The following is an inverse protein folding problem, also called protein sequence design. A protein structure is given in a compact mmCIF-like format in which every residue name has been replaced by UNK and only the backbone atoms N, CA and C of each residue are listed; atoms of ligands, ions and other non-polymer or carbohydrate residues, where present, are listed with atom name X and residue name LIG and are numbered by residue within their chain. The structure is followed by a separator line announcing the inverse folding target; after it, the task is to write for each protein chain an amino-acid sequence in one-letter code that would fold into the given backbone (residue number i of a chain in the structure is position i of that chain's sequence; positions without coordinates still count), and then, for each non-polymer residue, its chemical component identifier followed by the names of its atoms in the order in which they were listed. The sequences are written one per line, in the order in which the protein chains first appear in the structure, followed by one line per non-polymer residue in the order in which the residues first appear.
data_IF_896946216725
#
_entry.id   IF_896946216725
#
_cell.length_a   1.000
_cell.length_b   1.000
_cell.length_c   1.000
_cell.angle_alpha   90.00
_cell.angle_beta   90.00
_cell.angle_gamma   90.00
#
_symmetry.space_group_name_H-M   'P 1'
#
loop_
_entity.id
_entity.type
_entity.pdbx_description
1 polymer ?
#
# COMPACT_ATOMS: atom_id res chain seq x y z
N UNK A 1 -5.09 -18.11 -11.62
CA UNK A 1 -4.93 -16.91 -10.86
C UNK A 1 -3.66 -15.70 -11.22
N UNK A 2 -4.34 -14.36 -11.57
CA UNK A 2 -3.44 -13.41 -11.98
C UNK A 2 -2.57 -13.28 -11.07
N UNK A 3 -1.44 -13.10 -10.49
CA UNK A 3 -0.14 -12.56 -10.11
C UNK A 3 0.16 -11.28 -9.54
N UNK A 4 -0.05 -10.64 -8.59
CA UNK A 4 0.54 -9.36 -7.87
C UNK A 4 1.52 -9.26 -7.52
N UNK A 5 2.43 -8.52 -7.71
CA UNK A 5 3.92 -8.37 -6.99
C UNK A 5 3.69 -6.92 -6.55
N UNK A 6 4.78 -6.53 -5.45
CA UNK A 6 5.28 -5.46 -4.84
C UNK A 6 6.50 -5.28 -4.81
N UNK A 7 7.32 -3.92 -5.58
CA UNK A 7 8.65 -4.17 -4.96
C UNK A 7 8.78 -2.55 -4.39
N UNK A 8 9.38 -2.09 -3.79
CA UNK A 8 9.81 -1.22 -2.80
C UNK A 8 10.71 -1.02 -2.42
N UNK A 9 11.77 0.51 -3.00
CA UNK A 9 12.55 0.96 -2.12
C UNK A 9 12.81 2.06 -1.90
N UNK A 10 13.53 2.56 -0.92
CA UNK A 10 13.49 3.38 -0.36
C UNK A 10 13.49 5.18 -1.32
N UNK A 11 13.36 5.49 -2.63
CA UNK A 11 12.73 6.50 -3.12
C UNK A 11 11.89 5.88 -4.18
N UNK A 12 11.37 4.53 -4.41
CA UNK A 12 10.73 4.54 -5.42
C UNK A 12 9.50 2.97 -5.05
N UNK A 13 8.68 3.06 -5.38
CA UNK A 13 7.64 2.38 -5.57
C UNK A 13 6.86 1.81 -6.85
N UNK A 14 6.31 0.65 -6.90
CA UNK A 14 6.48 -0.46 -7.96
C UNK A 14 5.13 -1.06 -7.73
N UNK A 15 4.10 -1.69 -8.50
CA UNK A 15 3.02 -2.81 -8.38
C UNK A 15 3.25 -3.25 -10.06
N UNK A 16 3.11 -4.61 -9.66
CA UNK A 16 2.81 -5.29 -10.96
C UNK A 16 1.73 -5.61 -11.33
N UNK A 17 1.00 -5.77 -12.03
CA UNK A 17 -0.39 -6.13 -12.49
C UNK A 17 -0.25 -7.36 -13.51
N UNK A 18 -0.56 -8.94 -13.39
CA UNK A 18 -0.14 -9.21 -14.47
C UNK A 18 -1.25 -10.20 -14.90
N UNK A 19 -1.55 -10.35 -15.83
CA UNK A 19 -2.80 -11.10 -16.75
C UNK A 19 -2.61 -12.45 -16.96
N UNK A 20 -2.17 -13.71 -16.52
CA UNK A 20 -2.04 -14.89 -17.07
C UNK A 20 -1.92 -15.56 -18.38
N UNK A 21 -1.40 -14.96 -19.47
CA UNK A 21 -1.66 -15.22 -20.52
C UNK A 21 -0.29 -15.25 -21.86
N UNK A 22 1.15 -16.14 -20.85
CA UNK A 22 1.95 -16.10 -21.81
C UNK A 22 2.80 -16.72 -20.54
N UNK A 23 3.69 -17.97 -20.78
CA UNK A 23 4.86 -18.64 -20.35
C UNK A 23 5.32 -17.74 -19.33
N UNK A 24 6.21 -18.61 -18.50
CA UNK A 24 7.35 -18.52 -17.28
C UNK A 24 8.76 -18.01 -17.84
N UNK A 25 8.92 -16.62 -17.55
CA UNK A 25 10.06 -16.63 -18.24
C UNK A 25 10.61 -16.00 -16.17
N UNK A 26 11.51 -16.18 -15.77
CA UNK A 26 12.61 -16.11 -14.66
C UNK A 26 12.57 -14.75 -14.73
N UNK A 27 12.63 -13.86 -13.69
CA UNK A 27 13.17 -12.44 -13.44
C UNK A 27 14.42 -12.79 -12.93
N UNK A 28 15.67 -12.46 -13.64
CA UNK A 28 17.45 -12.51 -13.24
C UNK A 28 17.51 -10.71 -13.03
N UNK A 29 18.16 -10.61 -11.51
CA UNK A 29 18.49 -9.37 -11.49
C UNK A 29 20.01 -8.74 -12.17
N UNK A 30 19.88 -8.22 -12.54
CA UNK A 30 20.75 -7.31 -13.61
C UNK A 30 19.92 -5.98 -14.24
N UNK A 31 20.09 -5.20 -14.06
CA UNK A 31 21.20 -3.93 -13.99
C UNK A 31 20.76 -2.79 -12.97
N UNK A 32 21.80 -2.70 -12.17
CA UNK A 32 22.07 -1.14 -11.31
C UNK A 32 22.62 -0.11 -12.17
N UNK A 33 23.03 0.94 -12.41
CA UNK A 33 23.77 1.59 -13.00
C UNK A 33 24.01 2.93 -11.69
N UNK A 34 25.15 2.81 -10.89
CA UNK A 34 25.89 3.61 -10.58
C UNK A 34 25.69 4.96 -10.16
N UNK A 35 25.34 5.86 -9.60
CA UNK A 35 26.37 6.89 -9.23
C UNK A 35 25.74 7.94 -7.89
N UNK A 36 26.16 7.63 -6.99
CA UNK A 36 25.62 8.86 -5.95
C UNK A 36 26.01 10.03 -5.75
N UNK A 37 25.50 11.48 -6.12
CA UNK A 37 26.33 12.64 -5.29
C UNK A 37 26.23 13.17 -3.96
N UNK A 38 27.08 13.57 -3.70
CA UNK A 38 27.25 13.97 -1.93
C UNK A 38 26.64 14.24 -1.54
N UNK A 39 25.73 14.83 -0.61
CA UNK A 39 24.77 15.77 -0.57
C UNK A 39 25.42 15.93 1.29
N UNK A 40 25.47 17.19 1.63
CA UNK A 40 26.18 17.53 2.86
C UNK A 40 25.36 17.42 3.83
N UNK A 41 25.29 16.68 5.08
CA UNK A 41 24.73 16.55 6.62
C UNK A 41 24.79 17.68 7.34
N UNK A 42 23.93 18.45 7.32
CA UNK A 42 23.48 19.50 8.33
C UNK A 42 22.64 18.90 9.42
N UNK A 43 23.19 18.71 10.26
CA UNK A 43 22.45 17.85 11.31
C UNK A 43 21.41 19.22 12.13
N UNK A 44 20.00 19.01 11.93
CA UNK A 44 18.60 19.54 12.64
C UNK A 44 18.25 18.13 13.42
N UNK A 45 18.90 18.45 14.97
CA UNK A 45 18.34 17.37 15.47
C UNK A 45 16.92 17.95 16.06
N UNK A 46 16.14 17.63 15.78
CA UNK A 46 14.59 17.71 16.33
C UNK A 46 14.08 16.76 17.10
N UNK A 47 14.31 15.91 17.94
CA UNK A 47 13.24 14.96 18.34
C UNK A 47 13.84 15.17 19.76
N UNK A 48 12.20 15.20 20.49
CA UNK A 48 11.93 15.16 21.61
C UNK A 48 12.40 13.54 22.40
N UNK A 49 13.28 13.40 23.25
CA UNK A 49 14.24 12.24 23.83
C UNK A 49 13.10 11.57 24.05
N UNK A 50 13.93 10.17 23.96
CA UNK A 50 12.75 8.83 24.12
C UNK A 50 13.20 8.91 25.83
N UNK A 51 12.07 8.81 26.51
CA UNK A 51 12.23 8.65 27.56
C UNK A 51 12.40 6.86 28.88
N UNK A 52 12.04 5.86 27.46
CA UNK A 52 12.27 4.53 27.87
C UNK A 52 12.66 3.98 26.81
N UNK A 53 13.06 2.74 27.25
CA UNK A 53 13.08 1.13 25.89
C UNK A 53 12.01 1.34 25.25
N UNK A 54 10.77 1.29 25.97
CA UNK A 54 9.49 1.21 25.86
C UNK A 54 9.07 2.10 24.37
N UNK A 55 9.59 3.26 24.72
CA UNK A 55 8.99 4.38 23.50
C UNK A 55 9.94 3.94 22.56
N UNK A 56 11.73 3.53 22.86
CA UNK A 56 12.12 3.12 21.51
C UNK A 56 11.43 1.99 20.71
N UNK A 57 10.73 1.08 21.26
CA UNK A 57 10.13 -0.20 20.40
C UNK A 57 9.34 0.56 20.10
N UNK A 58 8.14 1.35 20.92
CA UNK A 58 6.93 1.71 20.24
C UNK A 58 7.44 2.80 18.84
N UNK A 59 8.37 3.74 19.01
CA UNK A 59 8.84 4.39 18.06
C UNK A 59 9.13 3.02 16.57
N UNK A 60 10.02 1.87 16.77
CA UNK A 60 10.14 1.19 16.30
C UNK A 60 9.06 0.49 15.54
N UNK A 61 7.81 0.66 16.08
CA UNK A 61 6.57 0.28 15.49
C UNK A 61 6.21 0.77 15.19
N UNK A 62 6.17 2.38 15.25
CA UNK A 62 5.46 3.87 14.86
C UNK A 62 6.38 3.64 13.46
N UNK A 63 7.09 3.31 13.26
CA UNK A 63 7.79 3.67 11.90
C UNK A 63 7.40 2.21 10.97
N UNK A 64 6.48 1.46 11.49
CA UNK A 64 5.98 0.37 10.36
C UNK A 64 4.53 1.01 9.71
N UNK A 65 4.43 2.30 9.63
CA UNK A 65 3.48 2.37 8.35
C UNK A 65 3.91 3.58 7.63
N UNK A 66 5.61 3.25 7.12
CA UNK A 66 5.88 4.03 5.83
C UNK A 66 4.38 3.89 4.67
N UNK A 67 4.41 2.63 4.52
CA UNK A 67 3.63 1.67 3.45
C UNK A 67 2.73 0.80 3.48
N UNK A 68 1.26 1.08 3.11
CA UNK A 68 0.24 0.25 3.60
C UNK A 68 -0.07 -0.62 1.67
N UNK A 69 0.08 -1.19 2.13
CA UNK A 69 -0.59 -2.35 0.57
C UNK A 69 -1.91 -3.09 0.66
N UNK A 70 -2.42 -2.58 -0.15
CA UNK A 70 -3.65 -3.08 -0.39
C UNK A 70 -4.29 -3.77 -1.42
N UNK A 71 -3.88 -5.09 -1.53
CA UNK A 71 -4.31 -5.86 -2.91
C UNK A 71 -5.83 -5.63 -2.69
N UNK A 72 -6.70 -6.17 -3.50
CA UNK A 72 -7.70 -6.09 -4.17
C UNK A 72 -8.00 -6.71 -5.56
N UNK A 73 -9.84 -6.84 -5.82
CA UNK A 73 -10.66 -7.42 -6.75
C UNK A 73 -11.28 -6.20 -7.10
N UNK A 74 -11.70 -5.19 -6.41
CA UNK A 74 -12.79 -4.05 -6.27
C UNK A 74 -12.26 -3.13 -7.22
N UNK A 75 -12.43 -3.11 -8.51
CA UNK A 75 -12.77 -2.35 -9.50
C UNK A 75 -13.52 -1.03 -9.74
N UNK A 76 -13.79 -0.46 -8.31
CA UNK A 76 -15.23 0.71 -8.40
C UNK A 76 -14.31 2.07 -7.70
N UNK A 77 -14.90 2.59 -8.30
CA UNK A 77 -14.30 4.14 -8.30
C UNK A 77 -14.65 3.93 -6.43
N UNK A 78 -15.43 3.96 -5.51
CA UNK A 78 -15.26 3.81 -4.60
C UNK A 78 -14.44 3.49 -3.47
N UNK A 79 -13.36 2.30 -4.39
CA UNK A 79 -12.57 1.62 -3.26
C UNK A 79 -10.90 2.56 -3.48
N UNK A 80 -11.34 3.58 -4.68
CA UNK A 80 -10.43 4.86 -4.62
C UNK A 80 -10.47 5.66 -3.58
N UNK A 81 -11.44 6.24 -3.34
CA UNK A 81 -12.09 7.01 -2.31
C UNK A 81 -11.65 6.69 -1.10
N UNK A 82 -11.49 5.18 -0.62
CA UNK A 82 -11.43 5.21 0.07
C UNK A 82 -9.74 4.51 0.77
N UNK A 83 -8.71 4.11 -0.61
CA UNK A 83 -7.68 4.11 -0.61
C UNK A 83 -7.16 5.99 -0.29
N UNK A 84 -7.74 6.56 -1.06
CA UNK A 84 -6.97 7.87 -0.72
C UNK A 84 -7.67 8.76 0.98
N UNK A 85 -8.67 8.15 1.32
CA UNK A 85 -9.28 8.65 2.94
C UNK A 85 -8.05 7.51 3.81
N UNK A 86 -7.84 6.78 2.94
CA UNK A 86 -6.85 5.49 4.59
C UNK A 86 -5.17 6.19 4.55
N UNK A 87 -4.67 6.77 3.02
CA UNK A 87 -3.45 7.08 2.94
C UNK A 87 -3.18 8.97 3.41
N UNK A 88 -4.64 9.76 3.47
CA UNK A 88 -4.88 10.27 3.95
C UNK A 88 -4.53 10.46 5.72
N UNK A 89 -5.76 9.77 6.45
CA UNK A 89 -5.95 9.33 8.07
C UNK A 89 -4.79 8.92 8.45
N UNK A 90 -4.03 7.86 8.19
CA UNK A 90 -3.16 7.03 8.09
C UNK A 90 -1.58 7.93 8.29
N UNK A 91 -1.29 8.99 6.62
CA UNK A 91 -0.25 9.40 6.87
C UNK A 91 0.83 8.54 6.57
N UNK A 92 0.35 7.70 5.49
CA UNK A 92 0.86 6.54 4.95
C UNK A 92 1.48 7.12 3.39
N UNK A 93 1.99 5.90 2.74
CA UNK A 93 1.91 5.98 1.44
C UNK A 93 0.45 4.80 0.96
N UNK A 94 -0.25 4.74 0.30
CA UNK A 94 -0.76 3.67 0.04
C UNK A 94 -0.66 3.02 -1.56
N UNK A 95 -0.73 1.66 -1.58
CA UNK A 95 -0.03 1.13 -2.66
C UNK A 95 -1.29 -0.31 -2.86
N UNK A 96 -2.06 0.51 -3.28
CA UNK A 96 -3.13 -0.76 -4.09
C UNK A 96 -3.20 -1.31 -5.14
N UNK A 97 -3.22 -2.45 -5.18
CA UNK A 97 -2.94 -3.40 -6.93
C UNK A 97 -4.41 -4.33 -6.95
N UNK A 98 -4.40 -3.55 -7.74
CA UNK A 98 -6.54 -4.25 -8.57
C UNK A 98 -5.78 -5.50 -9.76
N UNK A 99 -5.90 -6.35 -9.63
CA UNK A 99 -5.59 -7.52 -10.40
C UNK A 99 -7.14 -6.89 -12.00
N UNK A 100 -6.27 -7.56 -13.17
CA UNK A 100 -6.98 -7.16 -14.77
C UNK A 100 -7.56 -9.00 -14.52
N UNK A 101 -8.76 -8.97 -15.21
CA UNK A 101 -9.02 -10.07 -15.45
C UNK A 101 -10.42 -9.76 -16.77
N UNK A 102 -9.72 -10.20 -18.23
CA UNK A 102 -9.96 -10.56 -19.34
C UNK A 102 -11.97 -10.81 -19.14
N UNK A 103 -12.68 -10.12 -20.05
CA UNK A 103 -14.38 -10.45 -20.40
C UNK A 103 -14.55 -11.97 -20.73
N UNK A 104 -15.68 -12.30 -20.18
CA UNK A 104 -16.74 -13.90 -20.42
C UNK A 104 -15.73 -13.97 -22.08
N UNK A 105 -16.42 -12.92 -22.73
CA UNK A 105 -16.01 -13.50 -24.41
C UNK A 105 -14.70 -13.75 -24.95
N UNK A 106 -13.95 -12.93 -24.12
CA UNK A 106 -12.04 -13.59 -24.13
C UNK A 106 -11.89 -14.36 -23.63
N UNK A 107 -12.27 -14.49 -22.51
CA UNK A 107 -12.01 -16.08 -22.06
C UNK A 107 -12.63 -17.21 -22.72
N UNK A 108 -13.57 -17.30 -23.11
CA UNK A 108 -14.51 -18.41 -23.53
C UNK A 108 -15.61 -19.17 -22.87
N UNK A 109 -16.05 -18.09 -22.17
CA UNK A 109 -16.91 -18.49 -20.97
C UNK A 109 -18.06 -17.90 -20.90
N UNK A 110 -19.24 -18.06 -20.33
CA UNK A 110 -20.13 -17.62 -20.12
C UNK A 110 -20.34 -17.50 -18.39
N UNK A 111 -20.69 -16.08 -18.72
CA UNK A 111 -21.04 -15.79 -16.81
C UNK A 111 -22.46 -15.29 -16.64
N UNK A 112 -23.51 -15.79 -16.21
CA UNK A 112 -25.12 -15.70 -16.01
C UNK A 112 -25.02 -14.41 -15.41
N UNK A 113 -25.90 -13.31 -16.39
CA UNK A 113 -26.11 -11.82 -15.93
C UNK A 113 -24.87 -10.82 -16.02
N UNK A 114 -23.91 -11.48 -16.67
CA UNK A 114 -22.89 -10.37 -16.75
C UNK A 114 -23.09 -10.24 -18.27
N UNK A 115 -22.22 -8.85 -18.91
CA UNK A 115 -21.75 -8.42 -19.86
C UNK A 115 -20.61 -9.50 -20.81
N UNK A 116 -20.77 -10.17 -21.70
CA UNK A 116 -19.96 -10.88 -22.47
C UNK A 116 -18.67 -9.84 -22.75
N UNK A 117 -18.25 -8.57 -23.05
CA UNK A 117 -17.83 -8.08 -23.54
C UNK A 117 -17.33 -7.27 -22.85
N UNK A 118 -17.94 -7.14 -21.52
CA UNK A 118 -17.25 -6.81 -20.44
C UNK A 118 -16.67 -7.11 -19.36
N UNK A 119 -14.85 -6.83 -19.25
CA UNK A 119 -14.05 -7.02 -18.52
C UNK A 119 -14.28 -7.34 -16.85
N UNK A 120 -14.27 -8.66 -16.64
CA UNK A 120 -14.40 -9.22 -15.35
C UNK A 120 -13.92 -8.43 -13.93
N UNK A 121 -12.74 -7.86 -14.42
CA UNK A 121 -11.92 -6.83 -13.63
C UNK A 121 -10.92 -6.03 -14.48
N UNK A 122 -11.49 -4.77 -14.43
CA UNK A 122 -10.60 -3.72 -14.98
C UNK A 122 -9.80 -3.26 -14.14
N UNK A 123 -9.25 -3.47 -13.38
CA UNK A 123 -8.09 -2.69 -12.81
C UNK A 123 -8.24 -1.85 -12.11
N UNK A 124 -7.44 -0.84 -12.03
CA UNK A 124 -7.25 0.13 -10.82
C UNK A 124 -6.20 0.08 -9.91
N UNK A 125 -5.10 -0.62 -10.14
CA UNK A 125 -4.01 -0.39 -9.35
C UNK A 125 -3.88 1.22 -9.34
N UNK A 126 -3.39 1.51 -7.91
CA UNK A 126 -2.78 3.03 -7.83
C UNK A 126 -1.77 3.30 -6.66
N UNK A 127 -0.91 4.50 -6.61
CA UNK A 127 -0.27 4.35 -5.56
C UNK A 127 -0.97 6.21 -4.98
N UNK A 128 -0.85 5.82 -3.73
CA UNK A 128 -1.46 7.29 -3.28
C UNK A 128 -0.58 7.60 -2.32
N UNK A 129 -0.62 9.34 -2.13
CA UNK A 129 0.68 9.90 -0.94
C UNK A 129 0.13 10.10 0.30
N UNK A 130 0.60 10.66 1.57
CA UNK A 130 0.09 10.33 2.55
C UNK A 130 -0.84 11.54 2.93
N UNK A 131 -1.00 12.33 2.26
CA UNK A 131 -2.25 13.50 1.89
C UNK A 131 -3.58 13.55 1.33
N UNK A 132 -3.52 12.22 0.43
CA UNK A 132 -4.41 11.57 0.05
C UNK A 132 -4.31 11.61 -1.58
N UNK A 133 -3.05 12.61 -2.12
CA UNK A 133 -2.90 12.70 -3.69
C UNK A 133 -2.80 11.75 -4.05
N UNK A 134 -3.22 11.48 -5.76
CA UNK A 134 -2.74 10.36 -6.65
C UNK A 134 -0.85 10.38 -7.18
N UNK A 135 0.10 9.93 -6.51
CA UNK A 135 0.73 9.66 -7.46
C UNK A 135 1.25 8.89 -8.44
N UNK A 136 0.46 7.94 -9.16
CA UNK A 136 0.27 7.19 -10.03
C UNK A 136 -0.58 6.46 -10.45
N UNK A 137 -1.08 5.79 -11.29
CA UNK A 137 -2.70 5.23 -11.59
C UNK A 137 -3.91 6.31 -11.53
N UNK A 138 -4.71 5.93 -11.67
CA UNK A 138 -5.74 4.41 -11.45
C UNK A 138 -5.53 3.28 -13.02
N UNK A 139 -4.23 2.49 -12.93
CA UNK A 139 -4.14 1.53 -13.89
C UNK A 139 -5.48 0.89 -14.20
N UNK A 140 -5.76 1.25 -15.57
CA UNK A 140 -7.05 0.20 -15.46
C UNK A 140 -7.00 -0.11 -17.24
N UNK A 141 -7.71 -0.99 -17.51
CA UNK A 141 -8.26 -1.38 -18.91
C UNK A 141 -6.86 -2.27 -19.28
N UNK A 142 -5.84 -2.80 -18.84
CA UNK A 142 -4.66 -3.17 -19.06
C UNK A 142 -3.33 -3.34 -18.14
N UNK A 143 -2.92 -5.04 -18.61
CA UNK A 143 -1.94 -5.19 -17.25
C UNK A 143 -1.20 -4.49 -16.96
N UNK A 144 0.31 -4.27 -15.99
CA UNK A 144 1.15 -3.51 -16.55
C UNK A 144 1.68 -2.57 -14.73
N UNK A 145 3.05 -1.92 -15.05
CA UNK A 145 3.21 -1.64 -13.90
C UNK A 145 3.41 -0.16 -13.63
N UNK A 146 2.67 0.08 -12.75
CA UNK A 146 2.56 1.19 -11.73
C UNK A 146 3.86 1.64 -11.15
N UNK A 147 4.17 2.79 -10.73
CA UNK A 147 5.53 3.46 -10.34
C UNK A 147 5.44 4.62 -10.01
N UNK A 148 5.74 4.86 -8.76
CA UNK A 148 5.91 5.99 -8.20
C UNK A 148 7.27 6.24 -7.29
N UNK A 149 8.14 7.42 -8.04
CA UNK A 149 9.30 8.20 -6.79
C UNK A 149 8.28 8.63 -5.50
N UNK A 150 8.95 8.69 -4.39
CA UNK A 150 8.56 9.02 -2.95
C UNK A 150 9.66 9.42 -2.28
N UNK A 151 8.79 10.07 -1.56
CA UNK A 151 9.82 11.34 -0.56
C UNK A 151 9.56 10.79 0.69
N UNK A 152 10.14 9.67 1.54
CA UNK A 152 9.91 9.15 3.03
C UNK A 152 9.77 10.98 3.88
N UNK A 153 10.89 11.78 3.72
CA UNK A 153 10.00 13.17 4.72
C UNK A 153 8.70 13.36 4.62
N UNK A 154 8.01 13.46 3.50
CA UNK A 154 6.63 13.72 3.27
C UNK A 154 5.87 13.01 4.29
N UNK A 155 6.32 11.99 5.14
CA UNK A 155 5.41 11.38 6.26
C UNK A 155 5.44 12.16 7.63
N UNK A 156 6.76 12.66 7.64
CA UNK A 156 6.83 13.84 8.57
C UNK A 156 6.32 14.78 8.56
N UNK A 157 6.60 15.60 7.84
CA UNK A 157 5.62 16.68 7.30
C UNK A 157 3.93 16.67 7.33
N UNK A 158 3.73 15.33 6.79
CA UNK A 158 2.26 14.98 6.85
C UNK A 158 1.61 14.77 8.27
N UNK A 159 2.27 14.30 9.08
CA UNK A 159 2.44 13.42 10.10
C UNK A 159 2.65 15.37 11.63
N UNK A 160 3.10 15.86 10.97
CA UNK A 160 2.80 17.55 11.91
C UNK A 160 2.06 18.13 11.84
N UNK A 161 1.05 17.89 10.12
CA UNK A 161 0.27 18.67 9.88
C UNK A 161 -1.29 17.73 11.10
N UNK A 162 -0.92 16.10 11.06
CA UNK A 162 -2.06 15.42 11.44
C UNK A 162 -1.21 14.05 12.02
N UNK A 163 -1.78 13.62 13.25
CA UNK A 163 -0.97 12.47 14.00
C UNK A 163 -1.99 11.51 14.83
N UNK A 164 -3.21 10.76 14.22
CA UNK A 164 -4.41 10.55 15.02
C UNK A 164 -3.57 9.19 16.23
N UNK A 165 -2.49 8.88 15.98
CA UNK A 165 -2.44 8.26 17.17
C UNK A 165 -1.50 8.75 18.25
N UNK A 166 -0.89 10.02 17.43
CA UNK A 166 0.16 10.84 18.67
C UNK A 166 -0.75 12.40 18.84
N UNK A 167 -0.26 13.44 18.30
CA UNK A 167 -0.96 14.88 19.32
C UNK A 167 -1.83 14.57 19.22
N UNK A 168 -3.13 14.65 17.65
CA UNK A 168 -4.49 14.39 17.91
C UNK A 168 -5.12 13.36 18.72
N UNK A 169 -4.63 12.24 19.52
CA UNK A 169 -4.87 11.50 20.54
C UNK A 169 -5.77 12.12 21.69
N UNK A 170 -6.57 11.60 21.93
CA UNK A 170 -7.14 11.26 23.38
C UNK A 170 -7.23 10.31 24.44
N UNK A 171 -6.05 9.48 24.80
CA UNK A 171 -6.29 8.64 25.85
C UNK A 171 -6.82 8.38 26.96
N UNK A 172 -7.21 9.81 27.09
CA UNK A 172 -7.98 9.93 28.80
C UNK A 172 -9.60 9.82 28.13
N UNK A 173 -9.93 10.10 27.18
CA UNK A 173 -11.12 9.88 26.55
C UNK A 173 -11.63 8.30 25.80
N UNK A 174 -10.36 8.04 24.71
CA UNK A 174 -10.68 6.48 24.51
C UNK A 174 -9.24 6.00 24.64
N UNK A 175 -9.38 4.91 24.71
CA UNK A 175 -8.24 3.29 24.34
C UNK A 175 -8.63 2.30 24.11
N UNK A 176 -7.79 1.90 23.15
CA UNK A 176 -8.08 0.39 22.24
C UNK A 176 -7.04 -1.12 23.28
N UNK A 177 -7.77 -1.72 23.55
CA UNK A 177 -6.80 -2.85 23.99
C UNK A 177 -7.01 -3.82 22.72
N UNK A 178 -6.39 -4.76 21.82
CA UNK A 178 -6.40 -5.88 21.57
C UNK A 178 -5.73 -7.36 21.98
N UNK A 179 -6.46 -7.79 22.10
CA UNK A 179 -5.93 -9.53 22.18
C UNK A 179 -5.54 -10.08 21.13
N UNK A 180 -4.33 -9.86 20.87
CA UNK A 180 -3.22 -10.91 19.69
C UNK A 180 -3.03 -12.11 20.27
N UNK A 181 -3.68 -12.79 21.03
CA UNK A 181 -3.82 -14.15 20.97
C UNK A 181 -4.16 -15.34 19.84
N UNK A 182 -4.17 -16.34 19.30
CA UNK A 182 -4.58 -16.90 18.60
C UNK A 182 -5.62 -17.41 18.90
N UNK A 183 -6.68 -17.25 18.36
CA UNK A 183 -8.46 -17.82 18.59
C UNK A 183 -7.96 -19.70 17.81
N UNK A 184 -8.63 -20.41 18.36
CA UNK A 184 -8.95 -21.43 17.63
C UNK A 184 -10.76 -21.84 17.17
N UNK A 185 -10.74 -22.24 16.00
CA UNK A 185 -12.68 -22.17 15.87
C UNK A 185 -13.50 -23.48 16.77
N UNK A 186 -12.21 -24.06 17.14
CA UNK A 186 -12.83 -25.48 18.18
C UNK A 186 -12.25 -25.45 19.81
N UNK A 187 -12.94 -25.51 20.32
CA UNK A 187 -12.42 -25.40 21.97
C UNK A 187 -13.21 -27.05 22.39
N UNK A 188 -12.81 -28.42 23.03
CA UNK A 188 -13.48 -29.36 23.64
C UNK A 188 -13.69 -29.00 24.63
N UNK A 189 -14.43 -29.22 25.79
CA UNK A 189 -14.49 -29.20 27.26
C UNK A 189 -15.16 -30.89 27.43
N UNK A 190 -14.71 -31.36 28.38
CA UNK A 190 -14.69 -33.18 28.90
C UNK A 190 -15.81 -32.54 30.50
#
# INVERSE_FOLDING_TARGET
MAETAYVISEKTMRIKTESRSSRIGTVRREDAVENPVPMQKDHIKFGYPATSLADARSRRDEAKRLLWCAPTVDERDIWQCSMRHIAHEGRCFVVSACQIQPSPAELGIDVPGWDGDRPLINGGSVIVGPLGDVLAGPLRGQAGLVVAEIDTDDLVRARYDFDVVGHYARPDVFSLSVDERAKRSVEFKD
#
